data_IF_799531887074
#
_entry.id   IF_799531887074
#
_cell.length_a   1.000
_cell.length_b   1.000
_cell.length_c   1.000
_cell.angle_alpha   90.00
_cell.angle_beta   90.00
_cell.angle_gamma   90.00
#
_symmetry.space_group_name_H-M   'P 1'
#
loop_
_entity.id
_entity.type
_entity.pdbx_description
1 polymer ?
#
# COMPACT_ATOMS: atom_id res chain seq x y z
N UNK A 1 -4.40 -1.89 -33.43
CA UNK A 1 -4.67 -1.14 -32.30
C UNK A 1 -3.95 -1.81 -31.25
N UNK A 2 -3.20 -0.78 -30.45
CA UNK A 2 -2.43 -0.97 -29.05
C UNK A 2 -3.55 -0.81 -27.89
N UNK A 3 -3.44 -2.23 -27.61
CA UNK A 3 -4.00 -3.11 -26.10
C UNK A 3 -3.19 -2.14 -24.96
N UNK A 4 -4.20 -1.10 -24.26
CA UNK A 4 -3.82 -0.85 -23.01
C UNK A 4 -4.69 -1.10 -22.07
N UNK A 5 -4.45 -0.92 -20.63
CA UNK A 5 -4.89 -1.12 -19.29
C UNK A 5 -6.13 -0.05 -18.90
N UNK A 6 -6.54 -0.29 -18.17
CA UNK A 6 -7.72 0.87 -17.52
C UNK A 6 -8.26 0.09 -16.01
N UNK A 7 -8.33 0.97 -14.98
CA UNK A 7 -8.84 0.48 -13.59
C UNK A 7 -10.62 0.70 -13.62
N UNK A 8 -10.76 -0.62 -13.79
CA UNK A 8 -12.64 -0.90 -13.71
C UNK A 8 -13.22 -0.37 -12.71
N UNK A 9 -12.75 -0.89 -11.55
CA UNK A 9 -13.20 -1.37 -10.65
C UNK A 9 -11.89 -1.21 -8.98
N UNK A 10 -12.78 -1.02 -7.78
CA UNK A 10 -11.70 -1.23 -6.87
C UNK A 10 -12.52 -1.44 -5.68
N UNK A 11 -11.87 -1.71 -4.42
CA UNK A 11 -12.58 -2.20 -3.56
C UNK A 11 -11.63 -1.93 -2.20
N UNK A 12 -12.18 -1.82 -1.15
CA UNK A 12 -11.34 -1.94 0.43
C UNK A 12 -12.16 -2.80 1.08
N UNK A 13 -11.25 -3.19 2.51
CA UNK A 13 -11.65 -3.72 3.66
C UNK A 13 -11.14 -2.74 4.83
N UNK A 14 -12.11 -2.28 5.61
CA UNK A 14 -11.62 -1.68 6.70
C UNK A 14 -11.94 -2.03 8.19
N UNK A 15 -11.12 -2.75 9.12
CA UNK A 15 -11.42 -3.40 10.05
C UNK A 15 -12.39 -2.40 11.38
N UNK A 16 -13.35 -3.33 11.73
CA UNK A 16 -14.19 -2.14 12.63
C UNK A 16 -13.83 -1.72 14.30
N UNK A 17 -12.41 -2.74 14.60
CA UNK A 17 -12.00 -2.13 16.08
C UNK A 17 -10.90 -1.17 15.92
N UNK A 18 -11.47 -0.14 16.84
CA UNK A 18 -10.63 1.26 16.82
C UNK A 18 -9.85 1.01 18.19
N UNK A 19 -8.37 1.59 17.49
CA UNK A 19 -7.82 2.07 18.64
C UNK A 19 -7.34 3.42 18.57
N UNK A 20 -7.52 4.30 19.56
CA UNK A 20 -7.16 5.62 19.61
C UNK A 20 -5.51 6.06 20.23
N UNK A 21 -5.13 7.25 20.13
CA UNK A 21 -3.88 7.95 20.02
C UNK A 21 -3.91 7.61 22.00
N UNK A 22 -5.01 7.39 22.80
CA UNK A 22 -5.26 7.53 24.12
C UNK A 22 -5.12 6.45 24.37
N UNK A 23 -5.41 5.20 24.34
CA UNK A 23 -5.27 4.01 24.46
C UNK A 23 -3.98 3.59 23.96
N UNK A 24 -2.89 4.06 23.40
CA UNK A 24 -1.44 3.84 23.09
C UNK A 24 -0.82 4.71 23.90
N UNK A 25 -1.33 5.84 24.44
CA UNK A 25 -0.49 6.23 25.17
C UNK A 25 -0.31 6.06 26.66
N UNK A 26 -1.89 5.63 27.50
CA UNK A 26 -2.18 4.90 28.58
C UNK A 26 -0.95 3.63 28.64
N UNK A 27 -0.93 2.40 27.95
CA UNK A 27 -0.42 1.35 27.04
C UNK A 27 1.31 1.64 27.50
N UNK A 28 1.53 2.68 26.39
CA UNK A 28 2.93 2.89 26.68
C UNK A 28 3.85 3.78 27.92
N UNK A 29 2.51 4.35 28.49
CA UNK A 29 2.99 5.27 29.58
C UNK A 29 3.49 3.93 30.90
N UNK A 30 2.58 3.01 30.66
CA UNK A 30 3.02 1.68 31.76
C UNK A 30 4.75 1.04 31.72
N UNK A 31 5.09 0.97 30.08
CA UNK A 31 6.39 0.63 29.99
C UNK A 31 7.41 2.00 30.37
N UNK A 32 7.26 2.61 29.73
CA UNK A 32 7.97 4.40 30.08
C UNK A 32 7.01 5.64 29.81
N UNK A 33 6.53 6.35 30.73
CA UNK A 33 5.64 7.60 30.90
C UNK A 33 6.51 8.46 29.94
N UNK A 34 7.46 8.69 29.70
CA UNK A 34 7.96 9.31 28.75
C UNK A 34 7.52 8.94 26.89
N UNK A 35 7.27 7.85 26.76
CA UNK A 35 6.77 7.43 25.24
C UNK A 35 5.26 7.88 24.74
N UNK A 36 4.52 8.11 26.08
CA UNK A 36 3.64 8.99 26.01
C UNK A 36 3.70 10.67 24.78
N UNK A 37 4.66 10.99 25.29
CA UNK A 37 5.06 12.35 24.47
C UNK A 37 5.57 11.81 22.88
N UNK A 38 5.59 10.77 22.17
CA UNK A 38 6.24 10.20 20.85
C UNK A 38 5.05 10.11 20.59
N UNK A 39 3.74 9.46 20.81
CA UNK A 39 2.55 9.71 20.31
C UNK A 39 1.85 10.78 19.96
N UNK A 40 2.10 11.92 21.09
CA UNK A 40 1.56 13.59 20.45
C UNK A 40 2.49 13.70 19.11
N UNK A 41 3.78 13.67 19.16
CA UNK A 41 4.83 14.22 18.08
C UNK A 41 4.66 13.59 16.75
N UNK A 42 4.12 12.28 16.84
CA UNK A 42 3.63 11.48 15.54
C UNK A 42 2.48 11.69 15.05
N UNK A 43 1.30 12.10 15.98
CA UNK A 43 -0.03 12.89 15.74
C UNK A 43 0.31 13.76 14.68
N UNK A 44 1.00 14.95 15.45
CA UNK A 44 1.20 16.07 14.42
C UNK A 44 1.74 16.34 13.72
N UNK A 45 2.76 15.35 12.94
CA UNK A 45 3.13 14.94 11.57
C UNK A 45 2.50 14.21 11.08
N UNK A 46 2.12 13.19 11.31
CA UNK A 46 1.24 12.01 10.56
C UNK A 46 -0.23 12.45 10.38
N UNK A 47 -0.73 13.33 11.06
CA UNK A 47 -2.31 13.29 11.33
C UNK A 47 -2.92 12.17 11.77
N UNK A 48 -2.27 10.91 12.01
CA UNK A 48 -2.93 9.87 12.53
C UNK A 48 -3.75 9.43 14.17
N UNK A 49 -4.70 9.64 13.92
CA UNK A 49 -5.50 9.98 15.27
C UNK A 49 -6.58 8.56 16.11
N UNK A 50 -6.16 7.41 14.79
CA UNK A 50 -6.96 6.03 15.22
C UNK A 50 -6.50 5.04 14.54
N UNK A 51 -6.15 4.02 14.72
CA UNK A 51 -5.87 2.73 14.24
C UNK A 51 -6.98 1.83 14.09
N UNK A 52 -7.18 0.94 13.06
CA UNK A 52 -8.22 -0.41 12.66
C UNK A 52 -7.57 -1.40 12.87
N UNK A 53 -8.09 -2.46 13.49
CA UNK A 53 -7.27 -3.77 13.76
C UNK A 53 -8.49 -4.74 13.55
N UNK A 54 -7.50 -5.86 12.69
CA UNK A 54 -8.52 -6.93 12.32
C UNK A 54 -9.02 -8.29 13.24
N UNK A 55 -10.32 -8.42 12.68
CA UNK A 55 -10.33 -9.31 14.09
C UNK A 55 -9.55 -10.92 14.69
N UNK A 56 -9.75 -11.25 15.48
CA UNK A 56 -9.06 -11.91 15.94
C UNK A 56 -9.01 -13.57 15.45
N UNK A 57 -7.36 -13.94 15.07
CA UNK A 57 -7.74 -14.96 13.82
C UNK A 57 -7.37 -14.68 12.85
N UNK A 58 -7.52 -13.23 12.21
CA UNK A 58 -7.27 -13.13 10.83
C UNK A 58 -6.04 -13.06 9.99
N UNK A 59 -5.40 -13.74 9.10
CA UNK A 59 -4.43 -13.20 8.39
C UNK A 59 -4.22 -12.55 7.35
N UNK A 60 -3.53 -11.89 6.96
CA UNK A 60 -3.18 -11.04 5.89
C UNK A 60 -4.06 -11.36 4.18
N UNK A 61 -4.36 -12.89 4.45
CA UNK A 61 -5.10 -12.88 3.45
C UNK A 61 -6.44 -13.11 3.37
N UNK A 62 -6.70 -12.72 4.78
CA UNK A 62 -8.56 -12.62 4.73
C UNK A 62 -8.84 -11.02 4.31
N UNK A 63 -7.98 -10.15 4.99
CA UNK A 63 -7.91 -8.43 4.52
C UNK A 63 -8.09 -8.42 2.89
N UNK A 64 -7.23 -9.05 2.15
CA UNK A 64 -7.08 -9.41 0.85
C UNK A 64 -8.53 -9.57 0.21
N UNK A 65 -8.84 -10.89 1.06
CA UNK A 65 -10.19 -11.67 0.23
C UNK A 65 -11.18 -10.74 0.30
N UNK A 66 -11.84 -9.75 1.61
CA UNK A 66 -12.50 -8.94 2.10
C UNK A 66 -12.51 -7.90 0.79
N UNK A 67 -11.35 -6.98 1.09
CA UNK A 67 -11.20 -6.12 -0.42
C UNK A 67 -11.48 -6.55 -1.63
N UNK A 68 -11.30 -7.86 -2.31
CA UNK A 68 -11.09 -8.43 -3.58
C UNK A 68 -12.95 -8.79 -3.62
N UNK A 69 -13.32 -8.86 -2.89
CA UNK A 69 -15.29 -9.22 -2.81
C UNK A 69 -15.90 -7.93 -3.29
N UNK A 70 -14.92 -7.12 -2.69
CA UNK A 70 -15.72 -5.47 -2.95
C UNK A 70 -15.30 -5.43 -4.03
N UNK A 71 -14.40 -5.05 -4.63
CA UNK A 71 -13.82 -4.47 -6.12
C UNK A 71 -14.68 -5.54 -7.39
N UNK A 72 -14.59 -6.95 -6.79
CA UNK A 72 -15.75 -7.67 -7.65
C UNK A 72 -16.90 -7.40 -7.67
N UNK A 73 -17.61 -6.85 -6.89
CA UNK A 73 -19.09 -6.30 -6.36
C UNK A 73 -19.35 -5.43 -7.40
N UNK A 74 -18.36 -4.24 -7.10
CA UNK A 74 -18.26 -2.71 -7.94
C UNK A 74 -18.33 -3.14 -9.49
N UNK A 75 -17.23 -4.05 -9.89
CA UNK A 75 -17.19 -4.68 -11.52
C UNK A 75 -18.49 -5.65 -12.32
N UNK A 76 -19.20 -5.97 -10.69
CA UNK A 76 -20.07 -6.86 -11.82
C UNK A 76 -19.51 -8.05 -12.37
N UNK A 77 -18.01 -8.71 -11.59
CA UNK A 77 -17.60 -9.43 -11.99
C UNK A 77 -17.80 -10.78 -11.02
N UNK A 78 -17.30 -12.50 -11.40
CA UNK A 78 -17.15 -13.51 -10.46
C UNK A 78 -15.90 -13.71 -10.13
N UNK A 79 -15.05 -14.01 -9.12
CA UNK A 79 -13.86 -14.91 -8.81
C UNK A 79 -12.96 -15.44 -9.77
N UNK A 80 -13.92 -16.49 -10.69
CA UNK A 80 -13.77 -17.35 -12.08
C UNK A 80 -13.34 -16.02 -13.47
N UNK A 81 -13.39 -14.89 -13.38
CA UNK A 81 -13.33 -14.66 -14.03
C UNK A 81 -11.94 -13.70 -14.02
N UNK A 82 -11.17 -13.99 -13.12
CA UNK A 82 -9.98 -13.55 -13.17
C UNK A 82 -9.11 -14.17 -13.33
N UNK A 83 -8.08 -13.40 -14.45
CA UNK A 83 -7.01 -14.04 -15.05
C UNK A 83 -5.70 -14.61 -14.17
N UNK A 84 -5.64 -13.35 -13.30
CA UNK A 84 -4.72 -12.93 -12.62
C UNK A 84 -4.75 -12.58 -10.95
N UNK A 85 -4.11 -12.88 -9.86
CA UNK A 85 -4.46 -11.85 -8.78
C UNK A 85 -2.77 -11.71 -8.43
N UNK A 86 -2.47 -10.62 -8.34
CA UNK A 86 -1.20 -9.87 -7.37
C UNK A 86 -1.57 -8.99 -6.08
N UNK A 87 -0.60 -10.14 -5.09
CA UNK A 87 -0.78 -9.38 -3.94
C UNK A 87 0.27 -8.95 -3.56
N UNK A 88 0.27 -7.41 -3.17
CA UNK A 88 1.55 -6.77 -2.58
C UNK A 88 0.82 -6.49 -1.17
N UNK A 89 2.26 -7.05 -0.26
CA UNK A 89 2.30 -7.00 0.95
C UNK A 89 3.33 -7.49 1.28
N UNK A 90 4.17 -6.71 2.98
CA UNK A 90 5.22 -6.88 3.85
C UNK A 90 4.77 -7.46 5.01
N UNK A 91 3.85 -8.47 4.77
CA UNK A 91 2.97 -8.87 5.92
C UNK A 91 2.29 -10.28 5.39
N UNK A 92 3.40 -11.08 4.97
CA UNK A 92 2.46 -12.24 4.00
C UNK A 92 2.04 -13.23 5.14
N UNK A 93 1.23 -14.31 4.63
CA UNK A 93 0.83 -15.51 5.26
C UNK A 93 1.77 -16.29 5.93
N UNK A 94 2.48 -16.77 4.73
CA UNK A 94 3.86 -17.62 5.15
C UNK A 94 4.88 -17.12 4.22
N UNK A 95 6.18 -17.47 4.95
CA UNK A 95 7.22 -17.41 4.03
C UNK A 95 7.39 -17.74 2.68
N UNK A 96 6.93 -19.10 2.63
CA UNK A 96 6.00 -20.23 1.20
C UNK A 96 4.70 -20.95 1.82
N UNK A 97 3.75 -20.46 1.35
CA UNK A 97 3.51 -20.26 0.01
C UNK A 97 3.31 -18.99 -0.26
N UNK A 98 3.38 -18.37 -1.72
CA UNK A 98 2.76 -16.98 -1.53
C UNK A 98 1.63 -16.39 -0.99
N UNK A 99 1.05 -15.41 -0.55
CA UNK A 99 -0.18 -14.83 0.15
C UNK A 99 -1.15 -15.08 -0.77
N UNK A 100 -0.74 -14.88 -2.19
CA UNK A 100 -1.65 -14.33 -3.29
C UNK A 100 -1.98 -15.68 -3.68
N UNK A 101 -1.49 -16.65 -3.45
CA UNK A 101 -2.09 -18.46 -3.67
C UNK A 101 -2.96 -18.55 -2.84
N UNK A 102 -2.93 -17.89 -1.52
CA UNK A 102 -4.07 -18.47 -0.36
C UNK A 102 -5.33 -17.80 -0.59
N UNK A 103 -5.37 -16.58 -1.10
CA UNK A 103 -6.14 -15.57 -1.72
C UNK A 103 -6.93 -16.43 -2.81
N UNK A 104 -6.05 -16.64 -3.93
CA UNK A 104 -6.73 -17.43 -4.99
C UNK A 104 -8.00 -18.24 -4.24
N UNK A 105 -7.31 -19.19 -3.65
CA UNK A 105 -8.02 -20.46 -3.10
C UNK A 105 -8.97 -19.43 -2.38
N UNK A 106 -8.97 -18.86 -0.93
CA UNK A 106 -10.05 -18.11 -0.06
C UNK A 106 -11.56 -17.35 -1.08
N UNK A 107 -10.62 -17.02 -2.36
CA UNK A 107 -12.03 -16.13 -2.77
C UNK A 107 -12.41 -17.20 -4.08
N UNK A 108 -12.06 -18.25 -3.89
CA UNK A 108 -12.24 -19.26 -5.26
C UNK A 108 -12.64 -19.01 -6.70
N UNK A 109 -11.15 -17.76 -7.01
CA UNK A 109 -10.48 -17.56 -8.35
C UNK A 109 -9.94 -18.98 -9.02
N UNK A 110 -10.65 -19.83 -9.22
CA UNK A 110 -10.09 -21.12 -9.67
C UNK A 110 -9.03 -21.13 -11.35
N UNK A 111 -9.53 -19.81 -12.10
CA UNK A 111 -9.03 -19.63 -13.29
C UNK A 111 -7.55 -19.05 -12.90
N UNK A 112 -7.67 -17.83 -11.98
CA UNK A 112 -6.13 -17.07 -11.99
C UNK A 112 -4.97 -17.88 -11.27
N UNK A 113 -4.26 -16.98 -12.17
CA UNK A 113 -2.79 -17.33 -11.88
C UNK A 113 -2.13 -16.23 -10.44
N UNK A 114 -1.40 -16.43 -10.04
CA UNK A 114 -0.98 -15.47 -8.71
C UNK A 114 0.83 -15.52 -8.52
N UNK A 115 0.60 -14.33 -8.05
CA UNK A 115 2.21 -13.81 -7.39
C UNK A 115 2.31 -12.94 -6.58
N UNK A 116 3.10 -12.85 -5.69
CA UNK A 116 3.16 -11.58 -4.93
C UNK A 116 4.28 -10.93 -4.91
N UNK A 117 4.03 -9.40 -4.37
CA UNK A 117 4.77 -8.64 -4.76
C UNK A 117 5.90 -8.03 -3.64
N UNK A 118 6.81 -7.78 -3.57
CA UNK A 118 8.04 -7.66 -2.38
C UNK A 118 8.71 -6.37 -2.14
N UNK A 119 7.70 -5.17 -2.57
CA UNK A 119 8.13 -3.79 -2.17
C UNK A 119 7.83 -3.17 -1.24
N UNK A 120 7.05 -3.48 -0.18
CA UNK A 120 6.26 -2.99 1.05
C UNK A 120 5.11 -1.99 0.29
N UNK A 121 5.46 -0.86 0.82
CA UNK A 121 4.43 0.64 0.13
C UNK A 121 4.23 0.59 -0.65
N UNK A 122 5.39 0.51 -1.82
CA UNK A 122 5.67 0.42 -3.21
C UNK A 122 4.81 -0.59 -3.98
N UNK A 123 3.97 -1.72 -3.07
CA UNK A 123 3.98 -2.61 -4.00
C UNK A 123 2.86 -2.76 -5.20
N UNK A 124 1.69 -1.71 -4.51
CA UNK A 124 0.68 -1.42 -5.21
C UNK A 124 0.81 -0.68 -6.60
N UNK A 125 1.27 0.42 -6.46
CA UNK A 125 1.69 0.85 -8.08
C UNK A 125 2.47 -0.06 -8.80
N UNK A 126 3.74 -0.66 -7.86
CA UNK A 126 4.03 -1.71 -9.02
C UNK A 126 3.39 -3.16 -9.84
N UNK A 127 2.25 -3.17 -8.50
CA UNK A 127 1.28 -4.33 -9.30
C UNK A 127 0.93 -3.74 -10.37
N UNK A 128 -0.07 -2.51 -10.28
CA UNK A 128 -0.72 -1.53 -11.25
C UNK A 128 0.49 -2.12 -12.49
N UNK A 129 1.44 -1.37 -12.77
CA UNK A 129 2.55 -1.59 -13.71
C UNK A 129 2.23 -2.60 -14.22
N UNK A 130 3.15 -3.42 -13.39
CA UNK A 130 2.63 -5.43 -13.51
C UNK A 130 1.60 -5.86 -14.59
N UNK A 131 0.34 -5.54 -14.10
CA UNK A 131 -1.21 -5.66 -14.11
C UNK A 131 -1.30 -4.72 -15.54
N UNK A 132 -0.78 -4.25 -15.83
CA UNK A 132 -0.90 -3.02 -17.23
C UNK A 132 0.25 -3.80 -18.51
N UNK A 133 0.77 -4.32 -18.41
CA UNK A 133 2.00 -4.63 -19.05
C UNK A 133 1.73 -6.13 -19.05
N UNK A 134 1.11 -6.54 -18.87
CA UNK A 134 0.53 -8.39 -18.69
C UNK A 134 -0.77 -8.18 -19.55
N UNK A 135 -1.49 -6.85 -18.77
CA UNK A 135 -2.93 -7.52 -20.29
C UNK A 135 -2.86 -6.35 -21.32
N UNK A 136 -1.62 -6.09 -21.36
CA UNK A 136 -1.20 -4.69 -22.83
C UNK A 136 -0.58 -6.34 -24.09
N UNK A 137 0.05 -7.07 -23.20
CA UNK A 137 1.20 -7.81 -24.39
C UNK A 137 0.67 -9.61 -24.06
N UNK A 138 -0.26 -9.65 -23.51
CA UNK A 138 -1.20 -11.01 -23.71
C UNK A 138 -3.24 -10.98 -24.22
N UNK A 139 -3.10 -11.26 -25.19
CA UNK A 139 -4.45 -11.24 -25.59
C UNK A 139 -5.35 -12.28 -24.94
N UNK A 140 -4.81 -12.84 -24.60
CA UNK A 140 -5.62 -13.76 -24.06
C UNK A 140 -6.44 -13.37 -22.41
N UNK A 141 -5.69 -12.94 -21.64
CA UNK A 141 -5.74 -12.18 -20.43
C UNK A 141 -6.68 -10.64 -20.56
N UNK A 142 -7.76 -10.57 -19.95
CA UNK A 142 -9.09 -9.73 -19.41
C UNK A 142 -9.17 -9.12 -18.26
N UNK A 143 -9.24 -9.17 -17.00
CA UNK A 143 -8.95 -9.35 -15.89
C UNK A 143 -7.89 -9.42 -14.85
N UNK A 144 -7.29 -8.81 -14.40
CA UNK A 144 -6.30 -8.72 -13.57
C UNK A 144 -6.29 -8.19 -12.36
N UNK A 145 -6.18 -8.34 -10.89
CA UNK A 145 -6.38 -8.04 -9.81
C UNK A 145 -5.38 -7.46 -9.25
N UNK A 146 -5.07 -6.29 -8.59
CA UNK A 146 -4.03 -6.16 -7.85
C UNK A 146 -4.20 -5.98 -6.02
N UNK A 147 -3.83 -6.41 -5.60
CA UNK A 147 -4.58 -6.44 -4.23
C UNK A 147 -3.29 -5.39 -3.23
N UNK A 148 -3.22 -4.68 -2.26
CA UNK A 148 -2.44 -4.32 -1.46
C UNK A 148 -2.78 -4.91 0.08
N UNK A 149 -2.35 -5.36 1.27
CA UNK A 149 -2.90 -6.19 2.01
C UNK A 149 -1.93 -5.75 3.28
N UNK A 150 -1.90 -5.32 4.13
CA UNK A 150 -1.37 -4.96 5.51
C UNK A 150 -1.83 -5.67 6.63
N UNK A 151 -1.08 -6.28 7.58
CA UNK A 151 -1.41 -6.99 9.08
C UNK A 151 -0.28 -6.75 9.81
N UNK A 152 0.83 -5.66 9.77
CA UNK A 152 2.05 -5.26 10.27
C UNK A 152 1.63 -5.49 12.35
N UNK A 153 0.98 -5.58 12.40
CA UNK A 153 0.54 -5.54 13.75
C UNK A 153 1.02 -7.11 14.49
N UNK A 154 0.56 -8.10 13.57
CA UNK A 154 1.08 -9.59 14.53
C UNK A 154 2.24 -10.06 13.90
N UNK A 155 3.03 -8.94 13.27
CA UNK A 155 4.55 -9.03 13.21
C UNK A 155 5.34 -8.14 13.98
N UNK A 156 5.05 -7.33 15.06
CA UNK A 156 5.42 -6.02 15.41
C UNK A 156 4.71 -6.33 17.02
N UNK A 157 6.08 -6.16 18.18
CA UNK A 157 5.90 -6.56 19.85
C UNK A 157 4.98 -4.83 19.74
N UNK A 158 4.00 -5.41 20.34
CA UNK A 158 2.71 -5.06 20.34
C UNK A 158 2.62 -3.89 22.22
N UNK A 159 3.20 -4.63 22.85
CA UNK A 159 3.05 -4.25 24.05
C UNK A 159 4.27 -3.14 24.59
N UNK A 160 5.92 -3.53 23.87
CA UNK A 160 6.98 -3.06 24.42
C UNK A 160 7.38 -1.90 23.29
N UNK A 161 7.34 -2.60 22.11
CA UNK A 161 7.90 -1.46 20.75
C UNK A 161 7.04 -0.12 21.01
N UNK A 162 8.01 1.14 20.78
CA UNK A 162 7.13 2.45 20.76
C UNK A 162 6.80 2.40 19.33
N UNK A 163 7.10 1.34 18.33
CA UNK A 163 6.58 1.70 17.08
C UNK A 163 5.14 1.03 16.63
N UNK A 164 4.68 0.07 17.79
CA UNK A 164 3.06 -0.88 17.45
C UNK A 164 2.26 0.01 17.34
N UNK A 165 2.05 1.76 17.69
CA UNK A 165 1.41 2.28 17.42
C UNK A 165 1.02 2.94 16.69
N UNK A 166 2.07 2.42 15.47
CA UNK A 166 2.28 2.82 13.78
C UNK A 166 1.29 2.56 12.87
N UNK A 167 0.87 1.33 13.73
CA UNK A 167 0.90 -0.11 12.64
C UNK A 167 -1.18 -0.01 12.15
N UNK A 168 -1.86 0.08 11.40
CA UNK A 168 -2.95 -0.26 11.26
C UNK A 168 -3.33 -1.18 9.96
N UNK A 169 -4.42 -1.95 10.28
CA UNK A 169 -4.67 -3.09 9.41
C UNK A 169 -5.89 -2.66 8.41
N UNK A 170 -5.64 -3.17 7.20
CA UNK A 170 -6.40 -3.14 6.12
C UNK A 170 -6.30 -4.03 5.08
N UNK A 171 -6.81 -3.47 4.47
CA UNK A 171 -6.55 -3.96 2.24
C UNK A 171 -7.55 -3.34 1.33
N UNK A 172 -6.63 -2.68 0.17
CA UNK A 172 -7.32 -2.48 -0.90
C UNK A 172 -7.00 -3.04 -2.29
N UNK A 173 -7.91 -2.85 -3.21
CA UNK A 173 -7.76 -3.77 -4.45
C UNK A 173 -8.37 -3.10 -5.63
N UNK A 174 -7.73 -3.44 -6.59
CA UNK A 174 -7.77 -2.72 -7.76
C UNK A 174 -8.52 -3.77 -8.97
N UNK A 175 -9.18 -3.95 -10.08
CA UNK A 175 -9.30 -4.65 -10.99
C UNK A 175 -9.11 -3.90 -12.56
N UNK A 176 -8.07 -4.25 -13.38
CA UNK A 176 -7.40 -3.70 -14.36
C UNK A 176 -8.00 -4.44 -15.24
N UNK A 177 -8.72 -3.63 -16.61
CA UNK A 177 -9.07 -4.80 -17.92
C UNK A 177 -8.28 -4.13 -18.69
N UNK A 178 -8.36 -5.17 -19.65
CA UNK A 178 -7.83 -4.49 -20.81
C UNK A 178 -8.95 -4.18 -21.92
N UNK A 179 -8.17 -2.84 -22.62
CA UNK A 179 -9.12 -1.79 -23.33
C UNK A 179 -8.20 -1.19 -24.53
N UNK A 180 -9.06 -0.62 -25.39
CA UNK A 180 -8.48 0.42 -26.79
C UNK A 180 -7.88 1.89 -26.38
N UNK A 181 -8.67 2.10 -25.64
CA UNK A 181 -8.16 3.40 -24.73
C UNK A 181 -7.09 3.70 -23.97
N UNK A 182 -6.33 4.66 -23.93
CA UNK A 182 -5.46 4.91 -23.07
C UNK A 182 -6.21 5.13 -21.26
N UNK A 183 -5.55 4.10 -20.94
CA UNK A 183 -5.34 3.77 -19.47
C UNK A 183 -4.41 4.47 -18.68
N UNK A 184 -3.78 2.99 -18.72
CA UNK A 184 -2.23 3.58 -18.08
C UNK A 184 -1.47 3.80 -19.19
N UNK A 185 -0.40 5.38 -18.99
CA UNK A 185 0.05 6.13 -18.99
C UNK A 185 1.90 5.11 -19.20
N UNK A 186 2.12 5.53 -18.21
CA UNK A 186 3.55 4.63 -17.70
C UNK A 186 3.61 4.80 -16.21
N UNK A 187 4.90 4.42 -16.00
CA UNK A 187 5.85 4.71 -14.28
C UNK A 187 7.00 5.08 -14.11
N UNK A 188 7.35 5.23 -13.30
CA UNK A 188 9.17 5.85 -12.71
C UNK A 188 8.98 4.49 -11.50
N UNK A 189 10.24 4.34 -11.64
CA UNK A 189 11.23 3.58 -10.56
C UNK A 189 12.20 3.98 -10.48
N UNK A 190 12.50 3.63 -8.61
CA UNK A 190 13.53 3.70 -8.23
C UNK A 190 14.17 3.06 -7.17
N UNK A 191 15.52 2.96 -6.78
CA UNK A 191 15.44 2.25 -5.28
C UNK A 191 17.15 2.09 -4.90
N UNK A 192 17.02 2.29 -3.69
CA UNK A 192 18.75 2.56 -3.01
C UNK A 192 18.40 1.64 -1.69
N UNK A 193 19.27 0.14 -2.15
CA UNK A 193 19.38 -0.88 -1.31
C UNK A 193 20.54 -0.53 0.12
N UNK A 194 20.89 0.76 -0.12
CA UNK A 194 21.42 1.07 1.24
C UNK A 194 20.97 0.50 2.30
N UNK A 195 19.93 1.56 2.22
CA UNK A 195 18.51 1.13 3.08
C UNK A 195 18.03 -0.12 3.91
N UNK A 196 18.21 -1.05 3.66
CA UNK A 196 18.40 -2.71 3.62
C UNK A 196 18.16 -2.96 5.16
N UNK A 197 18.85 -2.81 5.98
CA UNK A 197 18.96 -2.95 6.91
C UNK A 197 18.41 -1.51 8.17
N UNK A 198 17.68 -0.58 7.70
CA UNK A 198 16.86 0.37 8.36
C UNK A 198 15.74 -0.18 9.14
N UNK A 199 14.52 -0.66 8.23
CA UNK A 199 13.79 -1.41 8.80
C UNK A 199 13.38 -3.03 8.37
N UNK A 200 12.52 -4.03 9.25
CA UNK A 200 12.41 -5.18 8.81
C UNK A 200 12.22 -5.98 9.40
N UNK A 201 11.80 -7.55 9.13
CA UNK A 201 11.47 -8.01 10.11
C UNK A 201 13.13 -9.49 9.64
N UNK A 202 13.99 -9.26 10.28
CA UNK A 202 15.62 -9.84 10.19
C UNK A 202 15.20 -11.48 10.29
N UNK A 203 14.68 -12.08 11.29
CA UNK A 203 14.54 -12.98 11.83
C UNK A 203 13.52 -14.37 10.97
N UNK A 204 13.68 -15.33 10.51
CA UNK A 204 12.72 -16.09 9.60
C UNK A 204 13.03 -16.46 8.27
N UNK A 205 13.82 -15.40 7.86
CA UNK A 205 14.74 -16.05 6.31
C UNK A 205 15.54 -16.15 6.24
N UNK A 206 16.26 -16.74 4.83
CA UNK A 206 17.53 -17.33 5.21
C UNK A 206 18.86 -16.42 5.69
N UNK A 207 18.99 -15.03 5.91
CA UNK A 207 19.37 -14.34 6.48
C UNK A 207 19.79 -14.57 7.86
N UNK A 208 18.79 -15.48 8.68
CA UNK A 208 19.09 -15.26 10.38
C UNK A 208 17.53 -16.47 10.31
N UNK A 209 17.67 -17.59 10.55
CA UNK A 209 16.38 -18.90 10.38
C UNK A 209 16.54 -18.76 12.17
N UNK A 210 15.07 -18.92 12.27
CA UNK A 210 14.54 -18.96 13.57
C UNK A 210 15.29 -19.65 15.15
N UNK A 211 15.88 -19.03 15.84
CA UNK A 211 16.70 -19.62 17.30
C UNK A 211 16.06 -19.15 17.98
N UNK A 212 16.41 -20.36 19.46
CA UNK A 212 16.14 -19.37 21.02
C UNK A 212 16.27 -18.29 20.91
N UNK A 213 17.79 -18.19 20.75
CA UNK A 213 18.20 -16.54 20.96
C UNK A 213 17.81 -15.60 20.31
N UNK A 214 17.45 -15.71 18.51
CA UNK A 214 16.76 -14.78 17.63
C UNK A 214 15.35 -14.01 18.61
N UNK A 215 14.88 -15.18 18.91
CA UNK A 215 13.77 -14.95 19.13
C UNK A 215 13.45 -14.39 20.37
N UNK A 216 14.48 -15.06 21.92
CA UNK A 216 14.31 -14.31 22.64
C UNK A 216 14.79 -12.68 22.76
N UNK A 217 15.52 -12.28 21.62
CA UNK A 217 16.39 -10.99 21.61
C UNK A 217 14.54 -10.42 20.08
N UNK A 218 13.57 -10.89 20.11
CA UNK A 218 12.96 -9.78 19.37
C UNK A 218 12.71 -10.27 17.98
N UNK A 219 14.13 -10.37 17.54
CA UNK A 219 14.42 -10.74 15.88
C UNK A 219 13.32 -10.85 14.72
N UNK A 220 12.40 -11.85 15.90
CA UNK A 220 11.35 -12.41 14.55
C UNK A 220 10.17 -11.35 14.73
N UNK A 221 10.50 -10.24 15.31
CA UNK A 221 9.36 -9.13 15.39
C UNK A 221 9.68 -7.78 14.43
N UNK A 222 9.01 -7.04 13.77
CA UNK A 222 9.57 -6.39 13.19
C UNK A 222 10.36 -4.86 13.83
N UNK A 223 11.41 -4.50 13.59
CA UNK A 223 12.08 -3.22 14.16
C UNK A 223 13.10 -2.09 13.26
N UNK A 224 12.69 -1.16 13.81
CA UNK A 224 13.04 0.37 13.26
C UNK A 224 14.48 0.48 13.75
N UNK A 225 15.94 0.07 13.02
CA UNK A 225 16.67 -0.28 13.31
C UNK A 225 17.67 1.47 12.99
N UNK A 226 17.19 2.14 12.38
CA UNK A 226 17.61 3.17 11.75
C UNK A 226 16.75 3.93 11.33
N UNK A 227 16.61 5.55 11.54
CA UNK A 227 15.39 6.52 10.58
C UNK A 227 15.62 6.93 9.55
N UNK A 228 14.68 6.43 8.42
CA UNK A 228 15.07 6.69 7.52
C UNK A 228 15.09 8.16 6.92
N UNK A 229 16.22 8.94 6.25
CA UNK A 229 16.34 10.53 6.28
C UNK A 229 14.89 11.21 5.45
N UNK A 230 14.58 12.11 5.90
CA UNK A 230 12.88 13.07 5.47
C UNK A 230 13.13 12.78 3.66
N UNK A 231 14.57 13.16 3.63
CA UNK A 231 14.82 13.36 1.85
C UNK A 231 14.10 11.90 0.85
N UNK A 232 13.99 11.05 1.25
CA UNK A 232 14.25 9.51 0.30
C UNK A 232 12.23 10.25 0.29
N UNK A 233 11.80 10.79 1.00
CA UNK A 233 10.61 10.93 0.52
C UNK A 233 10.17 12.57 0.12
N UNK A 234 10.85 13.55 0.97
CA UNK A 234 10.54 14.84 0.44
C UNK A 234 10.90 15.49 -0.83
N UNK A 235 12.16 14.50 -1.02
CA UNK A 235 12.80 14.79 -2.72
C UNK A 235 12.47 13.57 -3.82
N UNK A 236 12.45 12.09 -3.20
CA UNK A 236 12.15 11.08 -3.80
C UNK A 236 11.17 11.52 -4.66
N UNK A 237 9.95 11.78 -4.34
CA UNK A 237 8.29 11.63 -4.16
C UNK A 237 8.16 12.37 -5.30
N UNK A 238 8.71 13.72 -5.22
CA UNK A 238 8.34 14.54 -6.61
C UNK A 238 9.38 14.30 -7.75
N UNK A 239 10.64 13.76 -7.44
CA UNK A 239 11.43 13.58 -8.79
C UNK A 239 10.61 12.34 -9.17
N UNK A 240 10.43 11.05 -8.91
CA UNK A 240 9.36 10.47 -9.68
C UNK A 240 8.54 10.64 -9.96
N UNK A 241 7.56 12.02 -9.65
CA UNK A 241 6.48 12.53 -10.67
C UNK A 241 6.77 13.02 -11.24
N UNK A 242 7.83 14.36 -11.42
CA UNK A 242 8.75 14.25 -12.90
C UNK A 242 9.06 13.78 -13.82
N UNK A 243 9.68 12.55 -13.27
CA UNK A 243 10.02 11.92 -14.05
C UNK A 243 9.27 11.14 -15.14
N UNK A 244 7.83 10.40 -14.35
CA UNK A 244 6.50 10.32 -14.44
C UNK A 244 5.90 11.46 -15.71
N UNK A 245 6.19 12.83 -15.28
CA UNK A 245 5.47 13.30 -16.14
C UNK A 245 5.92 13.34 -17.75
N UNK A 246 7.38 13.61 -17.64
CA UNK A 246 8.44 13.57 -18.47
C UNK A 246 7.86 12.52 -19.17
N UNK A 247 7.98 11.34 -18.81
CA UNK A 247 8.27 9.83 -19.58
C UNK A 247 6.25 9.57 -20.19
N UNK A 248 5.52 10.04 -19.76
CA UNK A 248 4.25 10.00 -19.86
C UNK A 248 3.78 11.35 -21.05
N UNK A 249 4.80 12.50 -21.13
CA UNK A 249 4.27 13.54 -21.71
C UNK A 249 2.60 14.47 -21.02
N UNK A 250 3.11 14.27 -19.95
CA UNK A 250 1.91 15.39 -19.20
C UNK A 250 2.43 16.15 -18.16
N UNK A 251 2.08 17.28 -18.05
CA UNK A 251 2.43 18.57 -17.35
C UNK A 251 1.93 18.13 -15.98
N UNK A 252 2.61 18.34 -15.15
CA UNK A 252 2.07 17.92 -13.43
C UNK A 252 0.93 18.93 -13.28
N UNK A 253 0.55 20.23 -13.61
CA UNK A 253 -0.73 20.37 -13.48
C UNK A 253 -1.80 20.31 -14.13
N UNK A 254 -1.61 19.05 -14.71
CA UNK A 254 -2.56 18.25 -15.93
C UNK A 254 -3.18 16.96 -14.95
N UNK A 255 -2.29 16.88 -13.88
CA UNK A 255 -2.66 15.67 -12.64
C UNK A 255 -3.98 16.48 -12.25
N UNK A 256 -5.01 15.57 -12.12
CA UNK A 256 -6.45 15.47 -11.14
C UNK A 256 -6.35 14.82 -9.47
N UNK A 257 -5.66 14.19 -9.41
CA UNK A 257 -5.48 13.40 -8.10
C UNK A 257 -4.46 12.54 -7.81
N UNK A 258 -3.07 12.53 -7.42
CA UNK A 258 -1.78 12.23 -6.34
C UNK A 258 -2.49 11.29 -5.11
N UNK A 259 -2.44 10.18 -5.53
CA UNK A 259 -1.99 9.05 -3.97
C UNK A 259 -0.77 8.46 -3.96
N UNK A 260 -0.13 9.14 -2.61
CA UNK A 260 1.07 9.27 -1.52
C UNK A 260 0.98 8.08 -0.72
N UNK A 261 2.00 7.26 -0.37
CA UNK A 261 1.93 6.61 0.32
C UNK A 261 1.56 7.35 1.92
N UNK A 262 0.58 6.93 2.71
CA UNK A 262 0.14 7.64 4.21
C UNK A 262 0.80 7.35 5.47
N UNK A 263 1.96 7.77 5.41
CA UNK A 263 2.76 7.48 6.70
C UNK A 263 3.09 8.90 7.42
N UNK A 264 2.90 10.08 6.36
CA UNK A 264 3.06 11.42 7.30
C UNK A 264 1.94 12.37 6.40
N UNK A 265 1.21 13.36 6.82
CA UNK A 265 0.72 14.62 6.34
C UNK A 265 1.66 15.20 5.69
N UNK A 266 2.42 15.90 6.77
CA UNK A 266 3.57 16.72 6.49
C UNK A 266 4.25 16.50 4.93
N UNK A 267 4.82 15.27 4.70
CA UNK A 267 5.37 14.62 3.77
C UNK A 267 4.72 15.26 2.70
N UNK A 268 2.92 14.57 2.63
CA UNK A 268 2.46 14.50 1.34
C UNK A 268 2.29 16.18 0.65
N UNK A 269 2.21 17.31 2.18
CA UNK A 269 1.63 18.88 2.32
C UNK A 269 3.15 19.43 1.15
N UNK A 270 4.11 18.58 1.89
CA UNK A 270 5.94 19.64 1.06
C UNK A 270 5.81 19.40 -0.02
N UNK A 271 5.30 18.04 -0.73
CA UNK A 271 5.66 17.12 -2.00
C UNK A 271 4.71 18.04 -3.04
N UNK A 272 3.29 17.94 -2.66
CA UNK A 272 1.95 18.80 -3.60
C UNK A 272 2.52 20.52 -3.57
N UNK A 273 3.44 21.32 -2.48
CA UNK A 273 4.21 22.62 -2.64
C UNK A 273 5.52 22.29 -3.57
N UNK A 274 6.09 21.19 -3.46
CA UNK A 274 7.32 20.93 -4.10
C UNK A 274 6.92 20.78 -5.51
N UNK A 275 5.99 20.57 -5.37
CA UNK A 275 5.32 20.04 -7.19
C UNK A 275 4.55 21.54 -7.37
N UNK A 276 4.04 22.57 -6.97
CA UNK A 276 3.30 23.57 -7.27
C UNK A 276 2.16 23.00 -7.55
N UNK A 277 1.45 21.67 -6.91
CA UNK A 277 -0.07 21.29 -6.44
C UNK A 277 -0.78 21.59 -5.62
N UNK A 278 -2.02 21.91 -5.66
CA UNK A 278 -2.84 22.13 -4.36
C UNK A 278 -3.11 21.17 -3.94
N UNK A 279 -3.74 21.15 -2.54
CA UNK A 279 -3.99 20.11 -1.99
C UNK A 279 -5.26 19.40 -2.50
N UNK A 280 -6.12 19.50 -2.72
CA UNK A 280 -7.50 19.75 -2.86
C UNK A 280 -7.20 17.92 -4.58
N UNK A 281 -5.86 18.30 -4.60
CA UNK A 281 -5.75 17.34 -5.59
C UNK A 281 -4.81 16.16 -5.12
N UNK A 282 -4.73 16.34 -3.78
CA UNK A 282 -4.15 14.63 -2.82
C UNK A 282 -5.20 14.72 -2.25
N UNK A 283 -5.16 12.96 -1.82
CA UNK A 283 -5.96 12.32 -0.96
C UNK A 283 -5.39 11.34 0.02
N UNK A 284 -5.79 11.58 1.15
CA UNK A 284 -5.31 10.55 1.93
C UNK A 284 -6.53 9.80 2.92
N UNK A 285 -6.31 9.15 4.08
CA UNK A 285 -7.16 8.53 4.69
C UNK A 285 -6.73 8.18 6.26
N UNK A 286 -5.30 8.85 6.08
CA UNK A 286 -4.55 8.12 7.88
C UNK A 286 -5.33 8.59 8.62
N UNK A 287 -5.51 9.72 8.83
CA UNK A 287 -6.53 10.50 9.50
C UNK A 287 -8.11 9.61 10.27
N UNK A 288 -7.89 8.60 9.37
CA UNK A 288 -9.58 8.04 10.00
C UNK A 288 -9.17 6.55 9.51
N UNK A 289 -8.20 5.85 9.08
CA UNK A 289 -7.86 4.51 9.05
C UNK A 289 -6.49 4.54 9.57
N UNK A 290 -5.38 5.32 10.24
CA UNK A 290 -3.84 5.12 10.29
C UNK A 290 -3.34 4.40 8.61
N UNK A 291 -2.03 3.92 9.09
CA UNK A 291 -0.83 3.81 8.42
C UNK A 291 -1.17 2.11 8.21
N UNK A 292 -1.34 1.72 6.84
CA UNK A 292 -1.88 0.87 6.23
C UNK A 292 -0.84 -0.21 5.21
N UNK A 293 -0.12 0.25 5.57
CA UNK A 293 1.27 -0.41 4.60
C UNK A 293 1.14 -0.46 3.57
N UNK A 294 1.12 -1.34 2.56
CA UNK A 294 1.09 -1.60 1.67
C UNK A 294 -0.04 -1.78 1.15
N UNK A 295 -1.50 -1.52 2.03
CA UNK A 295 -2.89 -1.16 1.56
C UNK A 295 -3.15 0.52 1.49
N UNK A 296 -2.20 1.11 2.07
CA UNK A 296 -2.76 2.60 2.06
C UNK A 296 -2.84 3.38 0.84
N UNK A 297 -2.59 3.27 -0.25
CA UNK A 297 -2.59 3.63 -1.63
C UNK A 297 -4.01 3.14 -2.33
N UNK A 298 -3.97 1.87 -2.22
CA UNK A 298 -5.60 1.25 -2.87
C UNK A 298 -6.94 1.51 -2.04
N UNK A 299 -6.38 1.87 -0.51
CA UNK A 299 -7.69 2.33 0.20
C UNK A 299 -7.77 3.68 -0.10
N UNK A 300 -6.64 4.68 -0.32
CA UNK A 300 -6.97 6.00 -0.21
C UNK A 300 -7.74 6.19 -1.75
N UNK A 301 -7.32 4.97 -2.78
CA UNK A 301 -7.71 5.55 -4.12
C UNK A 301 -8.80 5.10 -3.67
N UNK A 302 -9.75 3.86 -3.64
CA UNK A 302 -11.06 3.89 -3.53
C UNK A 302 -12.23 4.41 -3.18
N UNK A 303 -11.40 4.94 -1.38
CA UNK A 303 -12.19 6.30 -1.03
C UNK A 303 -12.03 7.70 -1.29
N UNK A 304 -10.98 7.88 -2.25
CA UNK A 304 -11.48 9.31 -3.73
C UNK A 304 -12.24 8.82 -4.78
N UNK A 305 -12.50 7.61 -5.30
CA UNK A 305 -13.38 7.35 -6.20
C UNK A 305 -15.06 7.55 -5.67
N UNK A 306 -14.95 6.58 -4.14
CA UNK A 306 -16.58 6.49 -3.47
C UNK A 306 -16.95 7.85 -3.39
N UNK A 307 -16.52 8.86 -3.10
CA UNK A 307 -16.43 10.22 -2.72
C UNK A 307 -16.28 10.86 -3.75
N UNK A 308 -16.18 9.99 -4.92
CA UNK A 308 -16.08 11.17 -6.10
C UNK A 308 -15.66 12.50 -6.34
N UNK A 309 -14.63 12.31 -5.84
CA UNK A 309 -12.96 13.15 -5.98
C UNK A 309 -12.36 12.62 -7.24
N UNK A 310 -12.50 11.57 -7.78
CA UNK A 310 -11.96 10.69 -8.85
C UNK A 310 -13.04 10.63 -10.10
N UNK A 311 -12.86 11.51 -11.63
CA UNK A 311 -13.90 11.20 -11.94
C UNK A 311 -13.48 10.27 -13.54
N UNK A 312 -14.34 10.08 -14.43
CA UNK A 312 -13.95 9.95 -15.76
C UNK A 312 -13.28 10.66 -16.47
N UNK A 313 -11.83 10.26 -17.02
CA UNK A 313 -11.18 11.41 -17.65
C UNK A 313 -9.84 11.88 -16.48
N UNK A 314 -10.46 11.64 -15.60
CA UNK A 314 -9.08 11.91 -15.11
C UNK A 314 -7.55 11.63 -14.59
N UNK A 315 -6.55 12.15 -14.40
CA UNK A 315 -5.59 11.51 -14.72
C UNK A 315 -5.12 11.82 -13.19
N UNK A 316 -4.97 10.48 -13.00
CA UNK A 316 -4.95 9.97 -11.26
C UNK A 316 -3.15 9.16 -11.09
N UNK A 317 -2.36 9.54 -10.06
CA UNK A 317 -1.22 9.01 -10.24
C UNK A 317 -1.07 8.73 -8.76
N UNK A 318 -0.02 7.25 -8.88
CA UNK A 318 0.00 6.97 -7.29
C UNK A 318 1.67 6.60 -7.28
N UNK A 319 2.08 7.24 -6.36
CA UNK A 319 3.32 7.18 -5.72
C UNK A 319 3.91 6.84 -4.53
N UNK A 320 4.36 5.21 -4.83
CA UNK A 320 4.66 4.63 -3.65
C UNK A 320 6.05 4.77 -2.98
N UNK A 321 6.49 4.53 -2.03
CA UNK A 321 7.68 4.44 -1.08
C UNK A 321 7.69 2.86 0.10
N UNK A 322 8.08 2.27 -0.17
CA UNK A 322 8.87 0.51 0.63
C UNK A 322 9.62 0.73 1.22
N UNK A 323 9.77 0.24 2.18
CA UNK A 323 11.09 0.00 2.55
C UNK A 323 11.88 -0.87 2.27
N UNK A 324 13.11 -0.75 2.32
CA UNK A 324 14.72 -1.43 1.60
C UNK A 324 15.86 -0.35 0.95
N UNK A 325 15.38 0.30 -0.42
CA UNK A 325 14.30 1.48 -0.09
C UNK A 325 13.75 1.23 -1.48
N UNK A 326 12.51 1.13 -1.59
CA UNK A 326 11.77 1.09 -3.22
C UNK A 326 10.88 3.04 -3.36
N UNK A 327 10.97 2.76 -4.70
CA UNK A 327 9.85 4.21 -4.88
C UNK A 327 9.11 3.57 -6.11
N UNK A 328 7.69 3.71 -6.43
CA UNK A 328 7.44 3.49 -7.66
C UNK A 328 6.15 4.46 -7.65
N UNK A 329 6.28 4.75 -8.85
CA UNK A 329 4.98 5.97 -9.70
C UNK A 329 4.03 5.43 -10.74
N UNK A 330 2.84 5.15 -11.07
CA UNK A 330 2.08 4.92 -11.80
C UNK A 330 1.36 6.44 -12.32
N UNK A 331 1.05 6.22 -13.42
CA UNK A 331 0.23 7.22 -14.07
C UNK A 331 -1.18 6.41 -14.71
N UNK A 332 -2.35 7.03 -14.60
CA UNK A 332 -3.61 6.29 -15.35
C UNK A 332 -4.49 7.69 -15.57
N UNK A 333 -5.06 7.03 -16.97
CA UNK A 333 -6.59 7.81 -17.38
C UNK A 333 -7.91 7.01 -16.81
N UNK A 334 -8.90 7.60 -15.95
CA UNK A 334 -9.29 6.80 -15.24
C UNK A 334 -10.43 6.84 -16.64
N UNK A 335 -11.02 5.53 -16.60
CA UNK A 335 -12.47 5.73 -17.85
C UNK A 335 -13.74 6.05 -17.52
#
# INVERSE_FOLDING_TARGET
MTRSATIIATGRYVPEFEHTNAIFKEQLSKVNPKLADVVDKFEASSNIKLRRHAPHGWVTSDLAVAAAKDALHEAGLKPEDLDMILVGTDSPDYITPATSVVVQHKLGAVNAGTFDIGCACASFPTGLVQAAGMLATNSNMKYIMVIGSYLMRLLSDWETDVMSFFYSDGAGAAILSADTKPGYLGSSFFADGSYHAHWGVYSGGTFEPVTADSFAAGRTKVKLISPFPAEVNNEGWPARMRELAKNCNFNLQDIDMAIFTQVRYSSIELVMNTLGLPMDKAHWVMDKWGYTGSACLPMAFDDARKLGKVKSGDLVTFVGSGVGYNQAAAAFIMP
#
